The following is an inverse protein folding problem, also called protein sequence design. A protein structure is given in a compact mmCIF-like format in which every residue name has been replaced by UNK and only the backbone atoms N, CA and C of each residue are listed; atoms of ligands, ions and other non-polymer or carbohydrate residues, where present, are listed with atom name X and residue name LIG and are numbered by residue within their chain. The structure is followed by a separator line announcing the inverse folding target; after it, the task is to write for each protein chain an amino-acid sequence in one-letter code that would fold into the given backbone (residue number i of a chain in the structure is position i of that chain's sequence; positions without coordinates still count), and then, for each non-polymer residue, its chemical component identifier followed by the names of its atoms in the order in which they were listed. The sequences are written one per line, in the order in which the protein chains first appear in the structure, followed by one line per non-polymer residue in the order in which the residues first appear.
data_IF_988719434753
#
_entry.id   IF_988719434753
#
_cell.length_a   1.000
_cell.length_b   1.000
_cell.length_c   1.000
_cell.angle_alpha   90.00
_cell.angle_beta   90.00
_cell.angle_gamma   90.00
#
_symmetry.space_group_name_H-M   'P 1'
#
loop_
_entity.id
_entity.type
_entity.pdbx_description
1 polymer ?
2 non-polymer ?
3 non-polymer ?
4 non-polymer ?
5 water ?
#
# COMPACT_ATOMS: atom_id res chain seq x y z
N UNK A 9 4.91 -26.39 -7.67
CA UNK A 9 4.81 -27.55 -6.78
C UNK A 9 5.50 -27.35 -5.44
N UNK A 10 4.71 -27.34 -4.39
CA UNK A 10 5.26 -27.07 -3.06
C UNK A 10 5.83 -28.40 -2.52
N UNK A 11 6.78 -28.28 -1.61
CA UNK A 11 7.33 -29.46 -0.95
C UNK A 11 6.37 -29.91 0.13
N UNK A 12 6.60 -31.11 0.65
CA UNK A 12 5.83 -31.56 1.78
C UNK A 12 5.94 -30.53 2.88
N UNK A 13 4.82 -30.23 3.56
CA UNK A 13 4.88 -29.35 4.74
C UNK A 13 3.92 -29.86 5.79
N UNK A 14 4.27 -29.66 7.05
CA UNK A 14 3.38 -30.09 8.14
C UNK A 14 2.85 -28.89 8.86
N UNK A 15 1.54 -28.70 8.83
CA UNK A 15 0.91 -27.59 9.52
C UNK A 15 -0.52 -27.95 9.92
N UNK A 16 -1.15 -27.19 10.85
CA UNK A 16 -2.51 -27.49 11.31
C UNK A 16 -3.52 -27.53 10.17
N UNK A 17 -4.36 -28.56 10.19
CA UNK A 17 -5.43 -28.71 9.20
C UNK A 17 -6.45 -27.57 9.30
N UNK A 18 -6.73 -26.90 8.17
CA UNK A 18 -7.83 -25.92 8.23
C UNK A 18 -9.13 -26.67 8.48
N UNK A 19 -10.01 -26.05 9.23
CA UNK A 19 -11.28 -26.68 9.57
C UNK A 19 -12.45 -25.91 8.95
N UNK A 20 -13.14 -26.60 8.08
CA UNK A 20 -14.17 -26.01 7.24
C UNK A 20 -15.30 -25.44 8.14
N UNK A 21 -15.54 -26.10 9.27
CA UNK A 21 -16.70 -25.72 10.07
C UNK A 21 -16.24 -24.88 11.26
N UNK A 22 -14.96 -24.43 11.22
CA UNK A 22 -14.45 -23.46 12.22
C UNK A 22 -13.81 -22.23 11.53
N UNK A 23 -14.57 -21.16 11.43
CA UNK A 23 -14.04 -19.86 10.93
C UNK A 23 -12.75 -19.49 11.66
N UNK A 24 -11.81 -18.83 10.96
CA UNK A 24 -10.55 -18.37 11.56
C UNK A 24 -10.76 -17.12 12.44
N UNK A 25 -11.63 -16.23 11.96
CA UNK A 25 -11.96 -14.98 12.62
C UNK A 25 -13.51 -14.96 12.56
N UNK A 26 -14.20 -14.61 13.65
CA UNK A 26 -15.66 -14.47 13.58
C UNK A 26 -16.06 -13.02 13.81
N UNK A 27 -15.11 -12.20 14.21
CA UNK A 27 -15.39 -10.80 14.50
C UNK A 27 -15.33 -9.86 13.28
N UNK A 28 -14.81 -10.31 12.13
CA UNK A 28 -14.58 -9.38 11.03
C UNK A 28 -14.89 -10.08 9.69
N UNK A 29 -15.12 -9.27 8.68
CA UNK A 29 -15.33 -9.76 7.33
C UNK A 29 -13.98 -10.14 6.71
N UNK A 30 -13.87 -11.37 6.23
CA UNK A 30 -12.57 -11.84 5.70
C UNK A 30 -12.56 -12.05 4.20
N UNK A 31 -13.69 -11.76 3.55
CA UNK A 31 -13.73 -11.84 2.09
C UNK A 31 -14.69 -10.76 1.59
N UNK A 32 -14.31 -10.07 0.51
CA UNK A 32 -15.22 -9.12 -0.08
C UNK A 32 -16.32 -9.79 -0.93
N UNK A 33 -17.33 -9.01 -1.33
CA UNK A 33 -18.43 -9.57 -2.14
C UNK A 33 -17.95 -9.92 -3.55
N UNK A 34 -16.74 -9.55 -3.97
CA UNK A 34 -16.22 -10.03 -5.27
C UNK A 34 -15.15 -11.09 -5.04
N UNK A 35 -15.20 -11.70 -3.86
CA UNK A 35 -14.36 -12.83 -3.48
C UNK A 35 -12.85 -12.53 -3.41
N UNK A 36 -12.51 -11.31 -3.06
CA UNK A 36 -11.11 -11.02 -2.72
C UNK A 36 -10.96 -11.24 -1.24
N UNK A 37 -9.86 -11.88 -0.82
CA UNK A 37 -9.67 -11.97 0.65
C UNK A 37 -9.39 -10.59 1.29
N UNK A 38 -9.84 -10.46 2.53
CA UNK A 38 -9.46 -9.28 3.36
C UNK A 38 -8.46 -9.82 4.40
N UNK A 39 -7.24 -9.28 4.35
CA UNK A 39 -6.13 -9.94 5.02
C UNK A 39 -6.04 -9.40 6.47
N UNK A 40 -6.39 -10.27 7.44
CA UNK A 40 -6.26 -10.02 8.88
C UNK A 40 -5.36 -11.14 9.44
N UNK A 41 -4.75 -10.89 10.61
CA UNK A 41 -4.07 -11.93 11.30
C UNK A 41 -5.03 -13.11 11.60
N UNK A 42 -4.52 -14.33 11.47
CA UNK A 42 -5.35 -15.52 11.67
C UNK A 42 -5.89 -16.10 10.36
N UNK A 43 -5.89 -15.32 9.26
CA UNK A 43 -6.55 -15.78 8.04
C UNK A 43 -5.56 -16.54 7.15
N UNK A 44 -4.25 -16.35 7.39
CA UNK A 44 -3.23 -16.92 6.49
C UNK A 44 -2.17 -17.73 7.24
N UNK A 45 -1.60 -18.71 6.53
CA UNK A 45 -0.45 -19.48 7.06
C UNK A 45 0.71 -18.98 6.26
N UNK A 46 1.58 -18.22 6.94
CA UNK A 46 2.63 -17.54 6.19
C UNK A 46 3.64 -18.52 5.63
N UNK A 47 3.75 -19.70 6.26
CA UNK A 47 4.70 -20.67 5.74
C UNK A 47 4.29 -21.13 4.31
N UNK A 48 3.01 -21.36 4.10
CA UNK A 48 2.52 -21.74 2.77
C UNK A 48 2.77 -20.60 1.78
N UNK A 49 2.40 -19.37 2.16
CA UNK A 49 2.51 -18.23 1.24
C UNK A 49 4.02 -18.00 0.93
N UNK A 50 4.87 -18.11 1.95
CA UNK A 50 6.29 -17.88 1.70
C UNK A 50 6.81 -18.87 0.68
N UNK A 51 6.39 -20.12 0.83
CA UNK A 51 6.83 -21.14 -0.13
C UNK A 51 6.37 -20.79 -1.56
N UNK A 52 5.08 -20.46 -1.72
CA UNK A 52 4.57 -20.16 -3.02
C UNK A 52 5.37 -19.02 -3.68
N UNK A 53 5.62 -17.93 -2.94
CA UNK A 53 6.33 -16.78 -3.54
C UNK A 53 7.85 -16.97 -3.75
N UNK A 54 8.47 -17.68 -2.85
CA UNK A 54 9.90 -17.96 -3.04
C UNK A 54 10.11 -18.84 -4.24
N UNK A 55 9.20 -19.81 -4.46
CA UNK A 55 9.37 -20.74 -5.59
C UNK A 55 9.31 -20.02 -6.93
N UNK A 56 8.75 -18.82 -6.92
CA UNK A 56 8.73 -17.95 -8.08
C UNK A 56 9.85 -16.92 -8.02
N UNK A 57 10.70 -17.00 -7.02
CA UNK A 57 11.77 -16.00 -6.92
C UNK A 57 11.24 -14.57 -7.00
N UNK A 58 10.22 -14.30 -6.23
CA UNK A 58 9.54 -13.01 -6.30
C UNK A 58 10.40 -11.85 -5.83
N UNK A 59 10.40 -10.78 -6.63
CA UNK A 59 11.03 -9.49 -6.20
C UNK A 59 9.96 -8.45 -5.93
N UNK A 60 10.07 -7.79 -4.77
CA UNK A 60 9.10 -6.79 -4.38
C UNK A 60 9.76 -5.40 -4.38
N UNK A 61 9.20 -4.48 -5.16
CA UNK A 61 9.67 -3.09 -5.11
C UNK A 61 8.87 -2.29 -4.11
N UNK A 62 9.55 -1.45 -3.34
CA UNK A 62 8.89 -0.58 -2.36
C UNK A 62 9.23 0.85 -2.75
N UNK A 63 8.21 1.67 -3.06
CA UNK A 63 8.46 3.07 -3.43
C UNK A 63 8.08 3.97 -2.29
N UNK A 64 8.93 4.96 -2.03
CA UNK A 64 8.58 5.91 -0.95
C UNK A 64 9.17 7.28 -1.34
N UNK A 65 8.37 8.35 -1.11
CA UNK A 65 8.84 9.71 -1.39
C UNK A 65 9.25 10.37 -0.11
N UNK A 66 10.37 11.04 -0.14
CA UNK A 66 10.82 11.74 1.03
C UNK A 66 11.44 13.06 0.58
N UNK A 67 10.58 14.06 0.39
CA UNK A 67 11.01 15.34 -0.16
C UNK A 67 10.94 16.37 0.95
N UNK A 68 11.87 17.33 0.93
CA UNK A 68 11.97 18.39 1.94
C UNK A 68 12.21 17.76 3.32
N UNK A 69 11.41 18.16 4.32
CA UNK A 69 11.70 17.79 5.71
C UNK A 69 11.42 16.30 5.94
N UNK A 70 10.72 15.67 5.00
CA UNK A 70 10.27 14.31 5.20
C UNK A 70 11.42 13.31 5.07
N UNK A 71 12.57 13.77 4.64
CA UNK A 71 13.73 12.90 4.61
C UNK A 71 14.05 12.43 6.00
N UNK A 72 13.63 13.21 7.01
CA UNK A 72 13.95 12.82 8.41
C UNK A 72 13.27 11.51 8.82
N UNK A 73 12.23 11.10 8.10
CA UNK A 73 11.50 9.89 8.46
C UNK A 73 12.19 8.66 7.90
N UNK A 74 13.17 8.85 6.99
CA UNK A 74 13.66 7.66 6.28
C UNK A 74 14.41 6.68 7.20
N UNK A 75 15.14 7.20 8.17
CA UNK A 75 15.97 6.30 9.00
C UNK A 75 15.07 5.24 9.66
N UNK A 76 14.02 5.68 10.35
CA UNK A 76 13.17 4.70 11.05
C UNK A 76 12.35 3.85 10.06
N UNK A 77 11.88 4.50 8.98
CA UNK A 77 11.14 3.77 7.94
C UNK A 77 12.00 2.60 7.43
N UNK A 78 13.25 2.89 7.04
CA UNK A 78 14.05 1.87 6.37
C UNK A 78 14.54 0.82 7.39
N UNK A 79 14.93 1.23 8.59
CA UNK A 79 15.43 0.28 9.57
C UNK A 79 14.31 -0.70 9.97
N UNK A 80 13.11 -0.18 10.15
CA UNK A 80 12.01 -1.05 10.51
C UNK A 80 11.56 -1.92 9.29
N UNK A 81 11.65 -1.40 8.05
CA UNK A 81 11.38 -2.26 6.87
C UNK A 81 12.32 -3.47 6.83
N UNK A 82 13.59 -3.25 7.20
CA UNK A 82 14.56 -4.34 7.23
C UNK A 82 14.17 -5.40 8.25
N UNK A 83 13.52 -5.01 9.33
CA UNK A 83 13.11 -5.97 10.34
C UNK A 83 11.81 -6.68 9.99
N UNK A 84 10.96 -6.02 9.21
CA UNK A 84 9.58 -6.56 9.07
C UNK A 84 8.98 -6.69 7.67
N UNK A 85 9.61 -6.12 6.65
CA UNK A 85 8.96 -6.07 5.36
C UNK A 85 9.52 -7.11 4.39
N UNK A 86 8.71 -8.14 4.04
CA UNK A 86 9.14 -9.13 3.04
C UNK A 86 10.48 -9.80 3.41
N UNK A 87 10.75 -10.00 4.71
CA UNK A 87 12.02 -10.64 5.05
C UNK A 87 12.12 -12.08 4.48
N UNK A 88 13.24 -12.34 3.82
CA UNK A 88 13.43 -13.66 3.14
C UNK A 88 13.26 -13.63 1.64
N UNK A 89 12.65 -12.54 1.17
CA UNK A 89 12.40 -12.30 -0.22
C UNK A 89 13.30 -11.22 -0.79
N UNK A 90 13.41 -11.17 -2.12
CA UNK A 90 14.14 -10.07 -2.74
C UNK A 90 13.36 -8.79 -2.72
N UNK A 91 14.01 -7.73 -2.25
CA UNK A 91 13.32 -6.42 -2.15
C UNK A 91 14.14 -5.33 -2.78
N UNK A 92 13.52 -4.40 -3.48
CA UNK A 92 14.27 -3.26 -4.05
C UNK A 92 13.56 -2.00 -3.57
N UNK A 93 14.22 -1.20 -2.75
CA UNK A 93 13.60 0.01 -2.25
C UNK A 93 13.91 1.10 -3.23
N UNK A 94 12.90 1.90 -3.56
CA UNK A 94 13.14 3.05 -4.45
C UNK A 94 12.80 4.31 -3.66
N UNK A 95 13.79 5.11 -3.32
CA UNK A 95 13.54 6.24 -2.46
C UNK A 95 13.68 7.48 -3.38
N UNK A 96 12.58 8.21 -3.51
CA UNK A 96 12.55 9.43 -4.30
C UNK A 96 12.74 10.61 -3.36
N UNK A 97 13.75 11.42 -3.63
CA UNK A 97 14.05 12.55 -2.75
C UNK A 97 14.68 13.68 -3.53
N UNK A 98 14.48 14.88 -3.03
CA UNK A 98 15.23 16.06 -3.54
C UNK A 98 16.57 16.19 -2.82
N UNK A 99 16.85 15.33 -1.84
CA UNK A 99 18.13 15.46 -1.10
C UNK A 99 18.84 14.11 -1.00
N UNK A 100 19.45 13.64 -2.09
CA UNK A 100 20.01 12.28 -2.02
C UNK A 100 21.04 12.11 -0.91
N UNK A 101 21.75 13.17 -0.58
CA UNK A 101 22.81 13.02 0.44
C UNK A 101 22.24 12.90 1.89
N UNK A 102 20.95 13.22 2.04
CA UNK A 102 20.25 13.13 3.33
C UNK A 102 19.69 11.73 3.54
N UNK A 103 19.79 10.87 2.55
CA UNK A 103 19.26 9.53 2.73
C UNK A 103 20.22 8.82 3.72
N UNK A 104 19.66 8.22 4.77
CA UNK A 104 20.51 7.59 5.80
C UNK A 104 21.18 6.37 5.22
N UNK A 105 22.35 6.05 5.76
CA UNK A 105 23.04 4.84 5.37
C UNK A 105 22.48 3.70 6.22
N UNK A 106 21.58 2.88 5.66
CA UNK A 106 20.96 1.82 6.45
C UNK A 106 21.49 0.50 5.91
N UNK A 107 21.90 -0.37 6.81
CA UNK A 107 22.47 -1.67 6.43
C UNK A 107 21.36 -2.61 5.97
N UNK A 108 21.53 -3.23 4.82
CA UNK A 108 20.43 -4.06 4.28
C UNK A 108 20.80 -5.53 4.37
N UNK A 109 19.78 -6.37 4.59
CA UNK A 109 19.88 -7.83 4.58
C UNK A 109 20.23 -8.30 3.15
N UNK A 110 20.67 -9.54 3.05
CA UNK A 110 21.02 -10.07 1.73
C UNK A 110 19.81 -10.10 0.79
N UNK A 111 20.02 -9.88 -0.51
CA UNK A 111 18.88 -9.96 -1.42
C UNK A 111 18.08 -8.65 -1.47
N UNK A 112 18.54 -7.60 -0.80
CA UNK A 112 17.74 -6.34 -0.70
C UNK A 112 18.62 -5.25 -1.18
N UNK A 113 18.06 -4.37 -1.99
CA UNK A 113 18.87 -3.23 -2.42
C UNK A 113 18.09 -1.93 -2.41
N UNK A 114 18.81 -0.81 -2.41
CA UNK A 114 18.13 0.45 -2.35
C UNK A 114 18.64 1.36 -3.47
N UNK A 115 17.74 1.98 -4.19
CA UNK A 115 18.15 2.96 -5.19
C UNK A 115 17.60 4.32 -4.79
N UNK A 116 18.44 5.36 -4.86
CA UNK A 116 17.99 6.72 -4.66
C UNK A 116 17.71 7.39 -5.98
N UNK A 117 16.49 7.89 -6.15
CA UNK A 117 16.06 8.59 -7.37
C UNK A 117 15.83 10.03 -7.03
N UNK A 118 16.58 10.94 -7.64
CA UNK A 118 16.49 12.34 -7.24
C UNK A 118 15.37 13.03 -7.99
N UNK A 119 14.51 13.76 -7.28
CA UNK A 119 13.42 14.52 -7.94
C UNK A 119 13.49 15.98 -7.51
N UNK A 120 12.72 16.84 -8.19
CA UNK A 120 12.49 18.25 -7.79
C UNK A 120 11.79 18.37 -6.43
N UNK A 121 11.97 19.48 -5.71
CA UNK A 121 11.08 19.78 -4.58
C UNK A 121 9.91 20.71 -4.97
N UNK A 125 1.34 20.68 -1.83
CA UNK A 125 0.96 19.25 -1.73
C UNK A 125 0.25 18.72 -2.98
N UNK A 126 -0.75 19.46 -3.47
CA UNK A 126 -1.42 19.08 -4.71
C UNK A 126 -0.38 18.57 -5.72
N UNK A 127 0.67 19.36 -5.94
CA UNK A 127 1.73 19.02 -6.88
C UNK A 127 2.64 17.86 -6.44
N UNK A 128 2.92 17.71 -5.15
CA UNK A 128 3.58 16.48 -4.69
C UNK A 128 2.69 15.27 -5.00
N UNK A 129 1.40 15.41 -4.68
CA UNK A 129 0.42 14.34 -4.91
C UNK A 129 0.41 13.85 -6.39
N UNK A 130 0.35 14.84 -7.30
CA UNK A 130 0.31 14.54 -8.72
C UNK A 130 1.63 13.88 -9.10
N UNK A 131 2.70 14.36 -8.48
CA UNK A 131 4.00 13.85 -8.90
C UNK A 131 4.26 12.41 -8.48
N UNK A 132 3.76 11.96 -7.31
CA UNK A 132 3.91 10.54 -6.98
C UNK A 132 3.25 9.66 -8.06
N UNK A 133 1.99 9.95 -8.39
CA UNK A 133 1.31 9.17 -9.44
C UNK A 133 2.06 9.29 -10.77
N UNK A 134 2.50 10.49 -11.12
CA UNK A 134 3.20 10.69 -12.37
C UNK A 134 4.51 9.91 -12.37
N UNK A 135 5.26 9.99 -11.27
CA UNK A 135 6.57 9.34 -11.19
C UNK A 135 6.46 7.81 -11.35
N UNK A 136 5.46 7.22 -10.71
CA UNK A 136 5.31 5.78 -10.74
C UNK A 136 4.84 5.29 -12.09
N UNK A 137 3.95 6.07 -12.74
CA UNK A 137 3.30 5.62 -13.97
C UNK A 137 4.05 5.91 -15.25
N UNK A 138 4.83 6.98 -15.22
CA UNK A 138 5.46 7.51 -16.43
C UNK A 138 6.98 7.36 -16.31
N UNK A 139 7.58 8.07 -15.38
CA UNK A 139 9.04 8.18 -15.39
C UNK A 139 9.76 6.84 -15.10
N UNK A 140 9.17 6.01 -14.25
CA UNK A 140 9.90 4.83 -13.79
C UNK A 140 9.32 3.57 -14.44
N UNK A 141 8.43 3.78 -15.41
CA UNK A 141 7.66 2.66 -15.95
C UNK A 141 8.56 1.48 -16.43
N UNK A 142 9.54 1.76 -17.27
CA UNK A 142 10.34 0.71 -17.88
C UNK A 142 11.26 0.09 -16.81
N UNK A 143 11.75 0.92 -15.91
CA UNK A 143 12.71 0.40 -14.92
C UNK A 143 11.97 -0.61 -14.01
N UNK A 144 10.78 -0.24 -13.59
CA UNK A 144 10.09 -1.16 -12.67
C UNK A 144 9.73 -2.48 -13.36
N UNK A 145 9.24 -2.41 -14.62
CA UNK A 145 8.89 -3.64 -15.32
C UNK A 145 10.11 -4.61 -15.42
N UNK A 146 11.32 -4.06 -15.50
CA UNK A 146 12.51 -4.88 -15.67
C UNK A 146 13.07 -5.35 -14.37
N UNK A 147 12.68 -4.74 -13.26
CA UNK A 147 13.40 -5.02 -12.04
C UNK A 147 12.62 -5.69 -10.95
N UNK A 148 11.30 -5.50 -10.92
CA UNK A 148 10.53 -6.09 -9.84
C UNK A 148 9.24 -6.77 -10.38
N UNK A 149 8.67 -7.68 -9.60
CA UNK A 149 7.41 -8.34 -9.95
C UNK A 149 6.19 -7.64 -9.40
N UNK A 150 6.34 -7.07 -8.19
CA UNK A 150 5.24 -6.37 -7.51
C UNK A 150 5.76 -5.07 -7.03
N UNK A 151 4.88 -4.09 -6.92
CA UNK A 151 5.26 -2.78 -6.40
C UNK A 151 4.34 -2.44 -5.26
N UNK A 152 4.90 -1.86 -4.20
CA UNK A 152 4.10 -1.44 -3.04
C UNK A 152 4.47 0.04 -2.89
N UNK A 153 3.46 0.91 -2.73
CA UNK A 153 3.71 2.37 -2.75
C UNK A 153 3.19 2.84 -1.42
N UNK A 154 4.07 3.45 -0.61
CA UNK A 154 3.70 3.83 0.75
C UNK A 154 4.12 5.26 1.10
N UNK A 155 3.53 5.78 2.17
CA UNK A 155 3.95 7.06 2.75
C UNK A 155 5.25 6.79 3.58
N UNK A 156 6.05 7.83 3.78
CA UNK A 156 7.30 7.68 4.49
C UNK A 156 7.18 7.96 5.99
N UNK A 157 6.15 8.70 6.39
CA UNK A 157 5.98 9.09 7.83
C UNK A 157 5.36 7.93 8.63
N UNK A 158 6.02 6.78 8.54
CA UNK A 158 5.42 5.50 8.99
C UNK A 158 6.53 4.63 9.48
N UNK A 159 6.18 3.59 10.25
CA UNK A 159 7.19 2.59 10.57
C UNK A 159 6.54 1.23 10.57
N UNK A 160 7.33 0.22 10.26
CA UNK A 160 6.85 -1.15 10.43
C UNK A 160 7.01 -1.61 11.86
N UNK A 161 5.95 -2.12 12.47
CA UNK A 161 6.10 -2.65 13.84
C UNK A 161 5.90 -4.13 13.91
N UNK A 162 5.47 -4.73 12.80
CA UNK A 162 5.26 -6.15 12.83
C UNK A 162 5.31 -6.63 11.39
N UNK A 163 5.14 -7.92 11.22
CA UNK A 163 5.30 -8.57 9.89
C UNK A 163 4.43 -7.92 8.78
N UNK A 164 5.05 -7.53 7.66
CA UNK A 164 4.28 -7.20 6.44
C UNK A 164 4.94 -8.08 5.37
N UNK A 165 4.24 -9.12 4.89
CA UNK A 165 4.90 -10.10 4.01
C UNK A 165 4.09 -10.42 2.79
N UNK A 166 4.38 -11.60 2.23
CA UNK A 166 3.88 -11.86 0.87
C UNK A 166 2.39 -12.21 0.93
N UNK A 167 1.84 -12.28 2.12
CA UNK A 167 0.36 -12.37 2.21
C UNK A 167 -0.33 -11.17 1.54
N UNK A 168 0.36 -10.03 1.33
CA UNK A 168 -0.34 -8.92 0.70
C UNK A 168 -0.31 -8.99 -0.83
N UNK A 169 0.56 -9.87 -1.40
CA UNK A 169 0.83 -9.78 -2.82
C UNK A 169 -0.28 -10.44 -3.67
N UNK A 170 -0.57 -9.77 -4.80
CA UNK A 170 -1.74 -10.09 -5.64
C UNK A 170 -1.66 -9.08 -6.75
N UNK A 171 -2.46 -9.28 -7.80
CA UNK A 171 -2.42 -8.30 -8.89
C UNK A 171 -2.70 -6.86 -8.42
N UNK A 172 -3.66 -6.59 -7.55
CA UNK A 172 -3.96 -5.21 -7.17
C UNK A 172 -4.52 -5.24 -5.76
N UNK A 173 -3.87 -4.49 -4.87
CA UNK A 173 -4.49 -4.38 -3.55
C UNK A 173 -4.60 -2.93 -3.06
N UNK A 174 -5.62 -2.74 -2.20
CA UNK A 174 -5.73 -1.49 -1.44
C UNK A 174 -5.91 -1.86 0.02
N UNK A 175 -5.78 -0.85 0.88
CA UNK A 175 -5.73 -1.08 2.33
C UNK A 175 -6.88 -0.24 2.93
N UNK A 176 -7.65 -0.83 3.81
CA UNK A 176 -8.74 -0.11 4.49
C UNK A 176 -8.12 1.04 5.32
N UNK A 177 -8.60 2.24 5.07
CA UNK A 177 -8.13 3.40 5.83
C UNK A 177 -8.59 3.20 7.29
N UNK A 178 -7.71 3.48 8.28
CA UNK A 178 -8.04 3.06 9.65
C UNK A 178 -9.09 3.95 10.27
N UNK A 179 -9.37 5.13 9.67
CA UNK A 179 -10.40 5.98 10.21
C UNK A 179 -11.82 5.57 9.82
N UNK A 180 -11.98 4.70 8.83
CA UNK A 180 -13.28 4.50 8.20
C UNK A 180 -13.73 3.05 8.12
N UNK A 181 -12.92 2.12 8.62
CA UNK A 181 -13.25 0.72 8.41
C UNK A 181 -14.59 0.35 9.06
N UNK A 182 -15.05 1.10 10.08
CA UNK A 182 -16.32 0.78 10.67
C UNK A 182 -17.43 1.72 10.24
N UNK A 183 -17.18 2.52 9.22
CA UNK A 183 -18.15 3.52 8.81
C UNK A 183 -19.08 3.09 7.70
N UNK A 184 -20.24 3.76 7.63
CA UNK A 184 -21.09 3.57 6.47
C UNK A 184 -20.58 4.40 5.28
N UNK A 185 -20.96 4.03 4.05
CA UNK A 185 -20.37 4.65 2.83
C UNK A 185 -20.71 6.14 2.76
N UNK A 186 -21.87 6.51 3.29
CA UNK A 186 -22.23 7.94 3.30
C UNK A 186 -21.22 8.81 4.09
N UNK A 187 -20.60 8.26 5.13
CA UNK A 187 -19.56 8.94 5.94
C UNK A 187 -18.17 8.96 5.34
N UNK A 188 -17.93 8.14 4.33
CA UNK A 188 -16.64 8.12 3.65
C UNK A 188 -16.39 9.51 3.01
N UNK A 189 -15.15 9.98 3.08
CA UNK A 189 -14.81 11.31 2.56
C UNK A 189 -14.36 11.17 1.11
N UNK A 190 -15.14 10.43 0.31
CA UNK A 190 -14.91 10.43 -1.15
C UNK A 190 -15.17 11.83 -1.68
N UNK A 191 -14.60 12.11 -2.84
CA UNK A 191 -14.98 13.34 -3.57
C UNK A 191 -16.43 13.25 -3.95
N UNK A 192 -17.20 14.29 -3.57
CA UNK A 192 -18.60 14.28 -3.78
C UNK A 192 -19.06 15.29 -4.87
N UNK A 193 -18.16 16.04 -5.52
CA UNK A 193 -18.64 17.01 -6.52
C UNK A 193 -18.60 16.35 -7.87
N UNK A 194 -19.71 16.31 -8.59
CA UNK A 194 -19.74 15.62 -9.90
C UNK A 194 -18.81 16.23 -10.98
N UNK A 195 -18.34 17.46 -10.74
CA UNK A 195 -17.39 18.12 -11.63
C UNK A 195 -15.99 17.51 -11.56
N UNK A 196 -15.73 16.69 -10.54
CA UNK A 196 -14.41 16.03 -10.39
C UNK A 196 -14.41 14.62 -10.96
N UNK A 197 -13.34 14.26 -11.67
CA UNK A 197 -13.17 12.88 -12.12
C UNK A 197 -13.19 11.87 -10.96
N UNK A 198 -12.91 12.30 -9.74
CA UNK A 198 -12.94 11.37 -8.61
C UNK A 198 -14.33 11.20 -7.95
N UNK A 199 -15.33 11.84 -8.49
CA UNK A 199 -16.68 11.85 -7.91
C UNK A 199 -17.23 10.45 -7.66
N UNK A 200 -17.68 10.21 -6.43
CA UNK A 200 -18.45 9.02 -6.13
C UNK A 200 -19.77 9.42 -5.45
N UNK A 201 -20.91 9.01 -6.01
CA UNK A 201 -22.22 9.36 -5.44
C UNK A 201 -22.42 8.72 -4.08
N UNK A 202 -23.35 9.30 -3.30
CA UNK A 202 -23.55 8.81 -1.94
C UNK A 202 -23.98 7.36 -1.80
N UNK A 203 -24.68 6.83 -2.82
CA UNK A 203 -25.09 5.42 -2.78
C UNK A 203 -24.08 4.38 -3.33
N UNK A 204 -22.84 4.80 -3.63
CA UNK A 204 -21.83 3.90 -4.15
C UNK A 204 -20.64 3.84 -3.23
N UNK A 205 -19.87 2.76 -3.32
CA UNK A 205 -18.68 2.69 -2.51
C UNK A 205 -18.67 1.36 -1.74
N UNK A 206 -17.53 0.64 -1.77
CA UNK A 206 -17.41 -0.59 -0.95
C UNK A 206 -16.68 -0.24 0.35
N UNK A 207 -15.50 0.40 0.19
CA UNK A 207 -14.64 0.70 1.29
C UNK A 207 -13.98 2.02 1.05
N UNK A 208 -13.44 2.60 2.13
CA UNK A 208 -12.57 3.77 1.95
C UNK A 208 -11.13 3.34 2.10
N UNK A 209 -10.39 3.37 0.99
CA UNK A 209 -9.00 2.86 0.95
C UNK A 209 -8.04 3.99 1.27
N UNK A 210 -6.97 3.67 1.97
CA UNK A 210 -6.02 4.71 2.35
C UNK A 210 -5.01 4.97 1.24
N UNK A 211 -4.66 6.24 1.02
CA UNK A 211 -3.65 6.52 0.00
C UNK A 211 -2.24 6.10 0.40
N UNK A 212 -2.02 5.85 1.69
CA UNK A 212 -0.67 5.56 2.21
C UNK A 212 -0.11 4.16 1.99
N UNK A 213 -0.91 3.24 1.48
CA UNK A 213 -0.36 1.87 1.27
C UNK A 213 -1.26 1.17 0.21
N UNK A 214 -0.75 1.05 -1.02
CA UNK A 214 -1.44 0.32 -2.08
C UNK A 214 -0.37 -0.37 -2.92
N UNK A 215 -0.74 -1.26 -3.81
CA UNK A 215 0.27 -1.95 -4.58
C UNK A 215 -0.35 -3.06 -5.39
N UNK A 216 0.50 -3.90 -5.92
CA UNK A 216 0.01 -4.89 -6.90
C UNK A 216 1.13 -5.33 -7.80
N UNK A 217 0.79 -6.08 -8.87
CA UNK A 217 1.81 -6.42 -9.85
C UNK A 217 2.26 -5.09 -10.50
N UNK A 218 3.45 -5.09 -11.09
CA UNK A 218 3.91 -3.86 -11.71
C UNK A 218 2.87 -3.39 -12.77
N UNK A 219 2.38 -4.29 -13.61
CA UNK A 219 1.45 -3.86 -14.68
C UNK A 219 0.18 -3.25 -14.09
N UNK A 220 -0.37 -3.84 -13.02
CA UNK A 220 -1.60 -3.26 -12.42
C UNK A 220 -1.34 -1.93 -11.70
N UNK A 221 -0.17 -1.82 -11.04
CA UNK A 221 0.13 -0.56 -10.33
C UNK A 221 0.36 0.54 -11.36
N UNK A 222 1.05 0.21 -12.44
CA UNK A 222 1.23 1.23 -13.50
C UNK A 222 -0.12 1.62 -14.12
N UNK A 223 -1.05 0.66 -14.29
CA UNK A 223 -2.38 1.02 -14.78
C UNK A 223 -3.16 1.96 -13.82
N UNK A 224 -3.05 1.63 -12.55
CA UNK A 224 -3.77 2.40 -11.55
C UNK A 224 -3.16 3.82 -11.50
N UNK A 225 -1.84 3.94 -11.47
CA UNK A 225 -1.26 5.28 -11.28
C UNK A 225 -1.38 6.10 -12.56
N UNK A 226 -1.33 5.43 -13.71
CA UNK A 226 -1.58 6.13 -14.96
C UNK A 226 -3.03 6.68 -15.00
N UNK A 227 -4.00 5.85 -14.64
CA UNK A 227 -5.39 6.33 -14.57
C UNK A 227 -5.57 7.47 -13.59
N UNK A 228 -4.97 7.33 -12.39
CA UNK A 228 -5.13 8.42 -11.33
C UNK A 228 -4.43 9.68 -11.88
N UNK A 229 -3.26 9.58 -12.46
CA UNK A 229 -2.59 10.76 -12.99
C UNK A 229 -3.42 11.43 -14.11
N UNK A 230 -3.95 10.64 -15.04
CA UNK A 230 -4.74 11.20 -16.12
C UNK A 230 -5.97 11.94 -15.54
N UNK A 231 -6.63 11.33 -14.55
CA UNK A 231 -7.83 11.90 -13.90
C UNK A 231 -7.47 13.20 -13.19
N UNK A 232 -6.32 13.20 -12.53
CA UNK A 232 -5.88 14.38 -11.82
C UNK A 232 -5.58 15.51 -12.77
N UNK A 233 -4.98 15.20 -13.91
CA UNK A 233 -4.73 16.26 -14.91
C UNK A 233 -6.00 16.84 -15.54
N UNK A 234 -6.99 15.99 -15.77
CA UNK A 234 -8.30 16.46 -16.23
C UNK A 234 -8.90 17.43 -15.20
N UNK A 235 -8.93 17.02 -13.93
CA UNK A 235 -9.42 17.92 -12.87
C UNK A 235 -8.65 19.24 -12.85
N UNK A 236 -7.34 19.14 -12.99
CA UNK A 236 -6.51 20.35 -12.94
C UNK A 236 -6.91 21.28 -14.09
N UNK A 237 -7.06 20.73 -15.30
CA UNK A 237 -7.52 21.54 -16.42
C UNK A 237 -8.92 22.12 -16.19
N UNK A 238 -9.74 21.46 -15.39
CA UNK A 238 -11.08 21.94 -15.16
C UNK A 238 -11.18 22.80 -13.93
N UNK A 239 -10.01 23.10 -13.35
CA UNK A 239 -9.98 24.00 -12.19
C UNK A 239 -10.55 23.37 -10.91
N UNK A 240 -10.40 22.07 -10.73
CA UNK A 240 -10.93 21.43 -9.54
C UNK A 240 -9.88 20.53 -8.93
N UNK A 241 -9.84 20.47 -7.62
CA UNK A 241 -8.84 19.60 -6.96
C UNK A 241 -9.65 18.71 -6.00
N UNK A 242 -9.49 17.39 -6.14
CA UNK A 242 -10.28 16.47 -5.31
C UNK A 242 -9.95 16.64 -3.83
N UNK A 243 -10.96 16.40 -3.01
CA UNK A 243 -10.88 16.70 -1.56
C UNK A 243 -9.66 16.10 -0.84
N UNK A 244 -9.34 14.84 -1.15
CA UNK A 244 -8.17 14.21 -0.52
C UNK A 244 -7.18 13.82 -1.64
N UNK A 245 -7.19 14.63 -2.70
CA UNK A 245 -6.09 14.58 -3.69
C UNK A 245 -5.93 13.17 -4.29
N UNK A 246 -4.71 12.63 -4.27
CA UNK A 246 -4.50 11.30 -4.87
C UNK A 246 -5.32 10.20 -4.18
N UNK A 247 -5.62 10.35 -2.91
CA UNK A 247 -6.42 9.33 -2.23
C UNK A 247 -7.85 9.28 -2.80
N UNK A 248 -8.39 10.45 -3.18
CA UNK A 248 -9.74 10.52 -3.74
C UNK A 248 -9.75 9.77 -5.07
N UNK A 249 -8.74 10.00 -5.90
CA UNK A 249 -8.66 9.27 -7.19
C UNK A 249 -8.38 7.79 -7.02
N UNK A 250 -7.54 7.44 -6.03
CA UNK A 250 -7.33 6.02 -5.72
C UNK A 250 -8.69 5.32 -5.40
N UNK A 251 -9.49 5.95 -4.55
CA UNK A 251 -10.82 5.42 -4.23
C UNK A 251 -11.71 5.25 -5.43
N UNK A 252 -11.72 6.25 -6.32
CA UNK A 252 -12.55 6.14 -7.55
C UNK A 252 -12.05 4.96 -8.39
N UNK A 253 -10.73 4.83 -8.52
CA UNK A 253 -10.17 3.73 -9.33
C UNK A 253 -10.54 2.37 -8.76
N UNK A 254 -10.36 2.20 -7.46
CA UNK A 254 -10.63 0.89 -6.84
C UNK A 254 -12.10 0.58 -6.67
N UNK A 255 -12.98 1.59 -6.75
CA UNK A 255 -14.41 1.32 -6.83
C UNK A 255 -14.74 0.64 -8.18
N UNK A 256 -14.19 1.19 -9.26
CA UNK A 256 -14.46 0.77 -10.65
C UNK A 256 -13.58 -0.41 -11.09
N UNK A 257 -12.47 -0.71 -10.39
CA UNK A 257 -11.51 -1.79 -10.74
C UNK A 257 -11.20 -2.45 -9.41
N UNK A 258 -11.97 -3.49 -9.10
CA UNK A 258 -11.93 -4.02 -7.73
C UNK A 258 -10.56 -4.64 -7.45
N UNK A 259 -10.08 -4.41 -6.24
CA UNK A 259 -8.78 -5.00 -5.94
C UNK A 259 -8.93 -6.48 -5.69
N UNK A 260 -7.87 -7.23 -5.99
CA UNK A 260 -7.88 -8.66 -5.78
C UNK A 260 -7.53 -9.13 -4.37
N UNK A 261 -7.01 -8.25 -3.53
CA UNK A 261 -6.88 -8.48 -2.05
C UNK A 261 -7.16 -7.13 -1.42
N UNK A 262 -7.79 -7.13 -0.25
CA UNK A 262 -7.94 -5.87 0.53
C UNK A 262 -7.18 -6.10 1.81
N UNK A 263 -6.30 -5.17 2.19
CA UNK A 263 -5.60 -5.34 3.43
C UNK A 263 -6.43 -4.69 4.58
N UNK A 264 -6.46 -5.37 5.76
CA UNK A 264 -7.10 -4.79 6.92
C UNK A 264 -6.30 -3.60 7.44
N UNK A 265 -6.88 -2.82 8.35
CA UNK A 265 -6.12 -1.69 8.91
C UNK A 265 -4.96 -2.14 9.79
N UNK A 266 -4.72 -3.44 9.98
CA UNK A 266 -3.45 -3.84 10.61
C UNK A 266 -2.28 -3.27 9.79
N UNK A 267 -2.53 -3.07 8.51
CA UNK A 267 -1.50 -2.66 7.55
C UNK A 267 -1.41 -1.14 7.36
N UNK A 268 -2.26 -0.38 8.03
CA UNK A 268 -2.21 1.06 7.88
C UNK A 268 -2.90 1.65 9.12
N UNK A 269 -2.11 1.94 10.14
CA UNK A 269 -2.76 2.23 11.45
C UNK A 269 -2.17 3.53 12.00
N UNK A 270 -2.76 4.09 13.06
CA UNK A 270 -2.15 5.25 13.75
C UNK A 270 -2.50 5.08 15.21
N UNK A 271 -1.54 4.60 15.99
CA UNK A 271 -1.87 4.20 17.35
C UNK A 271 -2.15 5.42 18.22
N UNK A 272 -1.44 6.51 17.95
CA UNK A 272 -1.71 7.72 18.75
C UNK A 272 -3.19 8.19 18.63
N UNK A 273 -3.74 8.17 17.42
CA UNK A 273 -5.12 8.62 17.15
C UNK A 273 -6.19 7.59 17.40
N UNK A 274 -5.82 6.30 17.39
CA UNK A 274 -6.82 5.21 17.34
C UNK A 274 -6.59 4.07 18.36
N UNK A 275 -5.43 4.10 19.04
CA UNK A 275 -5.22 3.15 20.09
C UNK A 275 -4.92 1.76 19.54
N UNK A 276 -5.30 0.70 20.26
CA UNK A 276 -5.02 -0.69 19.79
C UNK A 276 -6.28 -1.49 20.14
N UNK A 277 -7.28 -1.43 19.24
CA UNK A 277 -8.59 -2.06 19.44
C UNK A 277 -8.43 -3.58 19.49
N UNK A 278 -9.37 -4.25 20.13
CA UNK A 278 -9.36 -5.72 20.19
C UNK A 278 -9.37 -6.39 18.80
N UNK A 279 -10.04 -5.76 17.83
CA UNK A 279 -10.09 -6.35 16.50
C UNK A 279 -8.73 -6.37 15.77
N UNK A 280 -7.75 -5.57 16.24
CA UNK A 280 -6.42 -5.58 15.61
C UNK A 280 -5.49 -6.48 16.41
N UNK A 281 -5.18 -7.66 15.89
CA UNK A 281 -4.37 -8.59 16.66
C UNK A 281 -2.88 -8.24 16.50
N UNK A 282 -2.55 -7.52 15.44
CA UNK A 282 -1.21 -7.04 15.15
C UNK A 282 -1.31 -5.62 14.57
N UNK A 283 -0.40 -4.71 14.94
CA UNK A 283 -0.30 -3.34 14.33
C UNK A 283 0.96 -3.46 13.52
N UNK A 284 0.81 -3.50 12.19
CA UNK A 284 1.96 -3.83 11.35
C UNK A 284 2.69 -2.64 10.79
N UNK A 285 1.94 -1.64 10.32
CA UNK A 285 2.58 -0.51 9.61
C UNK A 285 1.79 0.68 10.10
N UNK A 286 2.46 1.59 10.76
CA UNK A 286 1.77 2.60 11.56
C UNK A 286 2.43 3.97 11.48
N UNK A 287 1.61 5.00 11.68
CA UNK A 287 2.05 6.38 11.59
C UNK A 287 3.08 6.70 12.70
N UNK A 288 4.03 7.57 12.39
CA UNK A 288 5.03 8.00 13.36
C UNK A 288 4.44 9.28 13.99
N UNK A 289 4.21 9.25 15.33
CA UNK A 289 3.59 10.33 16.14
C UNK A 289 4.47 11.57 16.21
X LIG B 1 1.38 10.01 5.88
X LIG C 1 3.08 17.20 2.99
X LIG C 1 2.13 18.20 3.27
X LIG C 1 2.10 19.33 2.44
X LIG C 1 2.99 19.45 1.37
X LIG C 1 3.94 18.44 1.11
X LIG C 1 3.97 17.35 1.96
X LIG C 1 5.05 16.24 1.69
X LIG C 1 4.66 14.91 1.50
X LIG C 1 6.42 16.57 1.58
X LIG C 1 6.93 17.86 1.76
X LIG C 1 7.38 15.63 1.36
X LIG C 1 6.96 14.35 1.18
X LIG C 1 7.81 13.51 0.86
X LIG C 1 5.68 13.99 1.22
X LIG C 1 5.35 12.54 0.99
X LIG C 1 3.90 12.49 0.80
X LIG C 1 5.68 11.68 2.15
X LIG C 1 6.02 10.40 1.64
X LIG C 1 4.40 11.67 2.89
X LIG C 1 4.43 10.60 3.79
X LIG C 1 3.34 11.63 1.82
X LIG C 1 1.97 12.16 2.23
X LIG C 1 2.02 13.31 3.07
X LIG C 1 1.65 13.22 4.56
X LIG C 1 2.17 11.96 5.13
X LIG C 1 2.18 14.43 5.30
X LIG C 1 0.04 13.30 4.64
X LIG C 1 -1.06 12.25 5.09
X LIG C 1 -0.66 11.18 6.02
X LIG C 1 -2.25 13.04 5.56
X LIG C 1 -1.43 11.71 3.63
X LIG C 1 -2.50 10.98 3.28
X LIG C 1 -3.29 11.84 2.40
X LIG C 1 -2.64 12.21 1.25
X LIG C 1 -3.72 13.04 0.56
X LIG C 1 -3.37 13.55 -0.66
X LIG C 1 -2.09 10.99 0.49
X LIG C 1 -3.11 10.21 -0.15
X LIG C 1 -1.26 10.11 1.39
X LIG C 1 -0.78 8.89 0.71
X LIG C 1 -2.09 9.76 2.50
X LIG C 1 -1.49 8.86 3.44
X LIG D 1 23.89 -8.98 -1.00
X LIG D 1 24.19 -7.77 -0.24
X LIG D 1 22.56 -8.90 -1.62
X LIG D 1 24.84 -8.92 -2.14
X LIG D 1 24.20 -10.15 -0.20
#
# INVERSE_FOLDING_TARGET
MAIGEFMVSLPRMVYPQPKVLTPCRKDVLVVTPWLAPIVWEGTFNIDILNEQFRLQNTTIGLTVFAIKKYVAFLKLFLETAEKHFMVGHRVHYYVFTDQPAAVPRVTLGTGRQLSVLEVRAYKRWQDVSMRRMEMISDFCERRFLSEVDYLVCVDVDMEFRDHVGVEILTPLFGTLHPGFYGSSREAFTYERRPQSQAYIPKDEGDFYYGGAFFGGSVQEVQRLTRACHQAMMVDQANGIEAVWHDESHLNKYLLRHKPTKVLSPEYLWDQQLLGWPAVLRKLRFTAVPKNHQAVRNP
MN MN
2GW CAP CAN CAM CAO CAQ CBA CBB CAR CBC OAA NAU CBD OAB NBN C1' O4' C2' O2' C3' O3' C4' C5' O5' PBO OAK OAC OAZ PBP OAL OAD O1 C1 O5 C5 C6 O6 C4 O4 C3 O3 C2 O2
SO4 S O1 O2 O3 O4
#
